data_IF_562895825652
#
_entry.id   IF_562895825652
#
_cell.length_a   1.000
_cell.length_b   1.000
_cell.length_c   1.000
_cell.angle_alpha   90.00
_cell.angle_beta   90.00
_cell.angle_gamma   90.00
#
_symmetry.space_group_name_H-M   'P 1'
#
loop_
_entity.id
_entity.type
_entity.pdbx_description
1 polymer ?
#
# COMPACT_ATOMS: atom_id res chain seq x y z
N UNK A 1 -23.72 11.02 -5.00
CA UNK A 1 -23.18 11.33 -6.26
C UNK A 1 -22.26 10.85 -6.23
N UNK A 2 -21.01 11.41 -5.59
CA UNK A 2 -19.72 11.28 -5.63
C UNK A 2 -18.80 9.84 -5.70
N UNK A 3 -19.52 8.60 -5.03
CA UNK A 3 -19.29 7.18 -5.00
C UNK A 3 -19.51 6.67 -5.98
N UNK A 4 -20.84 7.40 -7.16
CA UNK A 4 -21.07 6.66 -8.73
C UNK A 4 -20.27 7.31 -9.78
N UNK A 5 -19.55 8.65 -9.78
CA UNK A 5 -18.00 9.27 -10.42
C UNK A 5 -16.78 8.39 -9.95
N UNK A 6 -16.57 8.14 -9.05
CA UNK A 6 -15.29 7.95 -8.24
C UNK A 6 -15.32 5.70 -8.82
N UNK A 7 -16.38 5.21 -8.84
CA UNK A 7 -16.57 4.26 -9.16
C UNK A 7 -16.76 4.12 -10.69
N UNK A 8 -17.01 5.81 -11.49
CA UNK A 8 -16.71 5.29 -13.22
C UNK A 8 -15.17 5.42 -13.09
N UNK A 9 -14.17 6.17 -13.04
CA UNK A 9 -13.13 6.25 -12.77
C UNK A 9 -12.07 4.98 -12.48
N UNK A 10 -12.75 4.24 -11.47
CA UNK A 10 -12.08 3.28 -10.91
C UNK A 10 -12.32 1.91 -12.03
N UNK A 11 -13.82 1.65 -12.52
CA UNK A 11 -13.77 0.94 -13.55
C UNK A 11 -13.38 1.27 -14.70
N UNK A 12 -13.73 2.14 -15.09
CA UNK A 12 -13.22 2.46 -16.66
C UNK A 12 -11.46 2.44 -17.00
N UNK A 13 -10.62 3.13 -15.67
CA UNK A 13 -9.10 2.37 -15.32
C UNK A 13 -8.95 1.31 -14.81
N UNK A 14 -9.25 0.91 -14.12
CA UNK A 14 -8.26 -0.66 -13.54
C UNK A 14 -9.48 -2.27 -14.50
N UNK A 15 -10.26 -2.23 -15.15
CA UNK A 15 -11.10 -2.74 -15.11
C UNK A 15 -11.88 -2.99 -16.56
N UNK A 16 -12.15 -1.58 -17.21
CA UNK A 16 -12.51 -1.22 -18.69
C UNK A 16 -13.77 -1.47 -18.88
N UNK A 17 -14.41 -1.43 -17.78
CA UNK A 17 -15.74 -2.16 -17.95
C UNK A 17 -16.70 -0.84 -18.31
N UNK A 18 -17.81 -0.05 -19.51
CA UNK A 18 -18.61 0.42 -19.18
C UNK A 18 -19.96 0.31 -19.34
N UNK A 19 -20.16 0.50 -17.60
CA UNK A 19 -21.73 0.35 -17.56
C UNK A 19 -22.41 1.82 -17.29
N UNK A 20 -24.15 1.50 -17.90
CA UNK A 20 -24.53 2.62 -17.71
C UNK A 20 -24.77 3.27 -16.22
N UNK A 21 -25.04 4.47 -15.99
CA UNK A 21 -25.01 4.97 -15.18
C UNK A 21 -26.35 4.61 -14.09
N UNK A 22 -27.24 4.33 -13.99
CA UNK A 22 -28.31 3.70 -13.43
C UNK A 22 -28.16 2.24 -12.85
N UNK A 23 -27.42 1.45 -13.99
CA UNK A 23 -27.19 0.23 -13.80
C UNK A 23 -25.79 0.11 -12.57
N UNK A 24 -25.05 1.02 -12.51
CA UNK A 24 -24.37 1.43 -11.38
C UNK A 24 -24.56 1.33 -10.19
N UNK A 25 -25.73 2.68 -10.52
CA UNK A 25 -26.37 2.53 -9.12
C UNK A 25 -27.06 1.93 -8.18
N UNK A 26 -28.01 1.02 -8.90
CA UNK A 26 -28.71 0.17 -8.95
C UNK A 26 -28.09 -1.27 -8.28
N UNK A 27 -27.27 -1.09 -8.81
CA UNK A 27 -25.86 -2.78 -8.41
C UNK A 27 -25.31 -2.46 -7.08
N UNK A 28 -24.65 -1.13 -6.86
CA UNK A 28 -23.72 -0.72 -5.34
C UNK A 28 -24.93 -0.85 -4.53
N UNK A 29 -26.34 -0.06 -4.86
CA UNK A 29 -27.02 0.46 -3.46
C UNK A 29 -27.59 -0.84 -3.35
N UNK A 30 -28.03 -2.16 -3.99
CA UNK A 30 -28.28 -3.75 -4.26
C UNK A 30 -27.52 -3.98 -3.08
N UNK A 31 -26.63 -4.10 -3.55
CA UNK A 31 -24.91 -4.53 -2.87
C UNK A 31 -25.04 -4.37 -1.43
N UNK A 32 -25.18 -2.63 -1.23
CA UNK A 32 -25.28 -2.08 -0.11
C UNK A 32 -26.47 -2.49 0.82
N UNK A 33 -27.54 -2.81 0.44
CA UNK A 33 -28.88 -2.61 1.28
C UNK A 33 -29.01 -4.36 1.50
N UNK A 34 -28.51 -4.85 0.66
CA UNK A 34 -28.98 -6.55 0.52
C UNK A 34 -28.92 -7.22 2.13
N UNK A 35 -26.94 -6.92 2.34
CA UNK A 35 -27.07 -7.65 3.52
C UNK A 35 -27.40 -6.73 4.98
N UNK A 36 -27.70 -5.58 5.11
CA UNK A 36 -28.25 -4.81 6.01
C UNK A 36 -29.52 -5.39 6.37
N UNK A 37 -30.70 -5.71 4.85
CA UNK A 37 -32.40 -5.94 5.11
C UNK A 37 -31.99 -7.56 5.89
N UNK A 38 -31.12 -8.02 5.13
CA UNK A 38 -30.97 -9.86 5.80
C UNK A 38 -31.01 -9.76 6.66
N UNK A 39 -29.84 -8.97 7.74
CA UNK A 39 -29.52 -8.94 8.48
C UNK A 39 -30.73 -8.26 9.69
N UNK A 40 -31.51 -7.43 9.03
CA UNK A 40 -32.38 -7.03 9.88
C UNK A 40 -33.76 -7.85 9.66
N UNK A 41 -33.83 -8.56 8.93
CA UNK A 41 -35.38 -9.66 8.63
C UNK A 41 -35.03 -11.06 9.59
N UNK A 42 -33.68 -11.48 9.68
CA UNK A 42 -33.23 -12.30 10.81
C UNK A 42 -33.83 -12.22 11.80
N UNK A 43 -33.24 -10.88 12.28
CA UNK A 43 -32.84 -10.99 13.54
C UNK A 43 -33.82 -9.66 14.37
N UNK A 44 -34.91 -9.33 13.56
CA UNK A 44 -36.13 -8.98 13.49
C UNK A 44 -36.69 -8.87 14.95
N UNK A 45 -36.82 -9.94 15.96
CA UNK A 45 -36.86 -10.34 17.38
C UNK A 45 -36.24 -10.37 18.40
N UNK A 46 -34.86 -10.35 17.86
CA UNK A 46 -33.34 -10.63 18.68
C UNK A 46 -33.19 -8.47 19.09
N UNK A 47 -32.91 -8.03 20.14
CA UNK A 47 -32.67 -6.86 20.60
C UNK A 47 -31.09 -6.37 19.77
N UNK A 48 -31.01 -5.94 18.92
CA UNK A 48 -29.97 -4.37 18.51
C UNK A 48 -28.65 -5.19 18.11
N UNK A 49 -28.16 -6.10 18.55
CA UNK A 49 -26.46 -5.81 18.93
C UNK A 49 -25.86 -6.12 17.28
N UNK A 50 -26.36 -6.83 16.15
CA UNK A 50 -26.17 -7.38 14.73
C UNK A 50 -25.36 -6.66 14.08
N UNK A 51 -26.56 -5.28 14.26
CA UNK A 51 -26.08 -3.98 13.45
C UNK A 51 -24.98 -3.11 14.06
N UNK A 52 -24.39 -3.28 15.02
CA UNK A 52 -23.74 -2.57 15.43
C UNK A 52 -21.87 -3.49 14.94
N UNK A 53 -22.35 -4.58 14.97
CA UNK A 53 -21.42 -5.86 15.04
C UNK A 53 -20.68 -5.61 13.19
N UNK A 54 -21.89 -5.28 12.64
CA UNK A 54 -21.97 -5.04 10.93
C UNK A 54 -20.76 -3.61 10.92
N UNK A 55 -21.59 -2.67 11.36
CA UNK A 55 -21.03 -1.56 11.65
C UNK A 55 -19.39 -1.42 11.99
N UNK A 56 -18.90 -2.45 12.61
CA UNK A 56 -17.46 -2.66 13.09
C UNK A 56 -17.04 -3.44 12.01
N UNK A 57 -17.36 -4.32 11.47
CA UNK A 57 -16.96 -5.06 10.12
C UNK A 57 -16.83 -4.42 9.16
N UNK A 58 -17.51 -3.27 9.17
CA UNK A 58 -16.94 -2.01 7.64
C UNK A 58 -16.21 -1.40 7.87
N UNK A 59 -15.75 -0.71 9.36
CA UNK A 59 -14.98 0.11 9.62
C UNK A 59 -13.39 -1.28 9.76
N UNK A 60 -13.43 -2.67 10.12
CA UNK A 60 -12.77 -3.22 9.75
C UNK A 60 -11.57 -3.32 8.24
N UNK A 61 -13.17 -3.69 7.12
CA UNK A 61 -13.24 -3.62 5.99
C UNK A 61 -12.20 -2.08 5.35
N UNK A 62 -13.03 -0.75 5.89
CA UNK A 62 -12.47 0.08 5.39
C UNK A 62 -11.03 0.67 5.55
N UNK A 63 -10.74 -0.23 7.11
CA UNK A 63 -9.35 0.13 7.28
C UNK A 63 -8.07 -0.47 6.94
N UNK A 64 -8.62 -1.72 5.85
CA UNK A 64 -7.58 -2.44 5.35
C UNK A 64 -7.66 -1.69 3.54
N UNK A 65 -8.57 -0.80 3.15
CA UNK A 65 -8.78 -0.65 1.55
C UNK A 65 -8.05 0.72 1.49
N UNK A 66 -7.81 1.67 2.99
CA UNK A 66 -7.58 3.22 2.92
C UNK A 66 -5.98 3.14 2.65
N UNK A 67 -4.88 2.27 3.24
CA UNK A 67 -3.46 2.31 2.44
C UNK A 67 -3.59 2.29 1.36
N UNK A 68 -4.13 1.43 0.40
CA UNK A 68 -3.85 1.02 -1.03
C UNK A 68 -4.49 2.43 -1.86
N UNK A 69 -5.24 3.18 -1.47
CA UNK A 69 -5.51 4.41 -1.73
C UNK A 69 -4.45 5.75 -1.32
N UNK A 70 -4.28 5.29 -0.26
CA UNK A 70 -3.39 6.78 0.28
C UNK A 70 -1.55 6.55 -0.31
N UNK A 71 -1.21 5.56 -0.62
CA UNK A 71 0.00 5.22 -0.37
C UNK A 71 0.52 6.10 -2.20
N UNK A 72 -0.20 5.16 -3.29
CA UNK A 72 -0.51 5.53 -4.32
C UNK A 72 -0.95 6.84 -4.79
N UNK A 73 -1.47 7.48 -3.84
CA UNK A 73 -1.31 8.92 -4.15
C UNK A 73 -0.59 9.95 -3.83
N UNK A 74 0.10 9.31 -2.51
CA UNK A 74 1.27 10.73 -1.76
C UNK A 74 2.59 9.99 -2.95
N UNK A 75 2.59 8.96 -3.91
CA UNK A 75 3.55 8.60 -4.69
C UNK A 75 3.32 9.23 -5.28
N UNK A 76 2.49 9.06 -6.37
CA UNK A 76 2.41 10.17 -7.44
C UNK A 76 2.65 11.59 -7.50
N UNK A 77 1.75 12.19 -6.49
CA UNK A 77 1.69 13.50 -5.89
C UNK A 77 3.28 14.03 -5.76
N UNK A 78 4.05 12.51 -5.25
CA UNK A 78 5.47 13.68 -4.26
C UNK A 78 6.56 13.09 -5.60
N UNK A 79 6.10 12.40 -6.85
CA UNK A 79 6.61 11.97 -7.80
C UNK A 79 6.99 13.12 -9.06
N UNK A 80 8.22 13.82 -9.60
CA UNK A 80 8.01 14.85 -10.86
C UNK A 80 7.72 14.81 -11.90
N UNK A 81 7.69 13.21 -12.19
CA UNK A 81 7.46 12.50 -13.65
C UNK A 81 6.22 12.55 -14.01
N UNK A 82 5.39 12.53 -12.85
CA UNK A 82 3.73 11.98 -12.79
C UNK A 82 2.78 14.08 -12.74
N UNK A 83 4.13 14.83 -11.99
CA UNK A 83 2.63 16.28 -11.32
C UNK A 83 3.88 17.23 -11.94
N UNK A 84 4.85 16.87 -13.10
CA UNK A 84 5.68 18.03 -13.36
C UNK A 84 6.25 18.22 -12.54
N UNK A 85 7.54 18.55 -13.06
CA UNK A 85 8.69 19.63 -11.98
C UNK A 85 8.06 20.71 -11.52
N UNK A 86 7.36 21.70 -11.86
CA UNK A 86 6.51 22.84 -11.47
C UNK A 86 5.39 22.39 -10.18
N UNK A 87 4.84 21.48 -10.71
CA UNK A 87 3.29 21.08 -9.52
C UNK A 87 3.95 20.36 -8.50
N UNK A 88 5.38 19.48 -8.55
CA UNK A 88 5.72 18.75 -7.40
C UNK A 88 5.51 19.52 -6.20
N UNK A 89 5.04 18.55 -5.07
CA UNK A 89 4.83 18.99 -3.61
C UNK A 89 6.34 18.88 -3.15
N UNK A 90 5.96 20.37 -2.04
CA UNK A 90 7.59 20.92 -2.10
C UNK A 90 7.51 19.95 -0.55
N UNK A 91 8.89 19.52 -0.41
CA UNK A 91 9.58 18.67 0.61
C UNK A 91 8.56 18.28 2.38
N UNK A 92 8.24 19.89 2.35
CA UNK A 92 7.66 19.99 3.64
C UNK A 92 6.29 19.73 3.58
N UNK A 93 5.54 19.36 2.77
CA UNK A 93 4.28 19.29 2.28
C UNK A 93 3.82 18.06 2.28
N UNK A 94 5.67 17.73 1.17
CA UNK A 94 5.41 15.97 1.36
C UNK A 94 5.18 15.43 2.53
N UNK A 95 6.47 15.65 3.92
CA UNK A 95 6.66 15.64 5.35
C UNK A 95 5.26 15.20 5.57
N UNK A 96 4.96 16.17 5.85
CA UNK A 96 3.01 16.69 6.21
C UNK A 96 2.23 15.70 5.98
N UNK A 97 2.01 15.36 4.70
CA UNK A 97 1.02 14.72 4.18
C UNK A 97 1.43 12.73 3.92
N UNK A 98 2.82 12.38 4.39
CA UNK A 98 3.34 11.29 5.16
C UNK A 98 3.02 11.34 6.42
N UNK A 99 3.13 12.41 7.46
CA UNK A 99 3.13 12.23 8.73
C UNK A 99 1.38 11.96 8.80
N UNK A 100 1.01 13.05 8.40
CA UNK A 100 -1.10 12.42 8.19
C UNK A 100 -1.12 11.33 8.05
N UNK A 101 -1.17 10.70 6.58
CA UNK A 101 -0.97 9.11 6.11
C UNK A 101 -0.73 8.64 7.20
N UNK A 102 0.50 8.31 8.18
CA UNK A 102 0.91 7.12 9.14
C UNK A 102 0.14 7.43 9.68
N UNK A 103 -0.36 8.80 10.70
CA UNK A 103 -1.59 8.80 11.67
C UNK A 103 -2.74 8.11 11.29
N UNK A 104 -3.32 8.15 9.94
CA UNK A 104 -4.22 7.67 9.66
C UNK A 104 -4.21 5.86 9.66
N UNK A 105 -3.08 5.54 8.78
CA UNK A 105 -2.85 4.08 9.32
C UNK A 105 -2.59 3.51 10.38
N UNK A 106 -2.07 4.59 11.63
CA UNK A 106 -2.03 3.92 13.08
C UNK A 106 -3.03 3.74 13.59
N UNK A 107 -4.20 4.53 13.42
CA UNK A 107 -5.46 5.05 13.96
C UNK A 107 -6.10 3.85 13.64
N UNK A 108 -6.41 3.17 12.01
CA UNK A 108 -6.10 2.21 11.39
C UNK A 108 -6.56 0.99 11.62
N UNK A 109 -5.00 0.54 12.25
CA UNK A 109 -4.80 -0.45 12.85
C UNK A 109 -4.69 -0.91 13.96
N UNK A 110 -5.01 0.73 15.15
CA UNK A 110 -5.45 -0.07 16.72
C UNK A 110 -6.88 -0.17 16.24
N UNK A 111 -7.77 0.20 15.40
CA UNK A 111 -9.50 0.05 15.60
C UNK A 111 -9.47 -1.54 14.81
N UNK A 112 -8.21 -1.81 14.12
CA UNK A 112 -8.26 -3.70 13.67
C UNK A 112 -7.97 -4.81 15.40
N UNK A 113 -7.29 -4.02 15.61
CA UNK A 113 -6.93 -4.52 17.06
C UNK A 113 -7.92 -4.63 18.16
N UNK A 114 -8.78 -3.44 18.46
CA UNK A 114 -9.80 -3.67 18.91
C UNK A 114 -10.64 -4.23 18.57
N UNK A 115 -10.86 -4.63 17.23
CA UNK A 115 -12.18 -5.25 16.68
C UNK A 115 -11.76 -7.28 17.23
N UNK A 116 -10.60 -7.34 17.08
CA UNK A 116 -9.64 -8.35 17.18
C UNK A 116 -9.94 -9.14 18.57
N UNK A 117 -10.06 -8.03 19.73
CA UNK A 117 -10.23 -8.33 20.49
C UNK A 117 -11.41 -8.78 21.17
N UNK A 118 -12.37 -8.04 20.86
CA UNK A 118 -13.82 -7.91 20.89
C UNK A 118 -14.77 -8.84 20.52
N UNK A 119 -14.24 -9.33 19.27
CA UNK A 119 -15.38 -10.07 18.70
C UNK A 119 -14.93 -11.54 18.33
N UNK A 120 -13.59 -11.84 18.63
CA UNK A 120 -12.96 -12.98 18.29
C UNK A 120 -13.21 -14.15 19.83
N UNK A 121 -13.68 -15.28 19.46
CA UNK A 121 -14.15 -16.33 20.61
C UNK A 121 -12.50 -16.22 20.86
N UNK A 122 -12.24 -16.57 22.45
CA UNK A 122 -11.21 -16.81 23.13
C UNK A 122 -10.17 -17.77 22.62
N UNK A 123 -10.38 -18.51 21.86
CA UNK A 123 -9.21 -19.68 21.35
C UNK A 123 -8.28 -18.87 21.07
N UNK A 124 -7.27 -19.45 21.85
CA UNK A 124 -5.48 -18.59 21.41
C UNK A 124 -4.97 -19.16 19.90
N UNK A 125 -5.53 -20.06 19.38
CA UNK A 125 -5.17 -19.92 17.70
C UNK A 125 -5.56 -19.32 16.98
N UNK A 126 -7.34 -18.96 17.03
CA UNK A 126 -7.73 -17.48 16.17
C UNK A 126 -7.06 -16.61 16.25
N UNK A 127 -6.39 -16.10 17.91
CA UNK A 127 -5.84 -14.75 17.74
C UNK A 127 -4.23 -15.03 17.27
N UNK A 128 -4.18 -15.74 17.15
CA UNK A 128 -2.39 -16.06 16.60
C UNK A 128 -2.52 -15.89 15.14
N UNK A 129 -3.28 -16.32 14.03
CA UNK A 129 -3.86 -16.72 12.78
C UNK A 129 -4.22 -15.27 12.45
N UNK A 130 -4.88 -14.22 13.27
CA UNK A 130 -5.59 -12.97 12.62
C UNK A 130 -4.24 -12.20 13.23
N UNK A 131 -3.55 -12.08 14.25
CA UNK A 131 -2.29 -11.22 14.23
C UNK A 131 -1.01 -11.61 13.37
N UNK A 132 -0.47 -12.78 13.06
CA UNK A 132 -0.13 -13.29 11.79
C UNK A 132 -0.55 -12.25 10.55
N UNK A 133 -2.03 -12.59 10.18
CA UNK A 133 -2.42 -11.98 9.20
C UNK A 133 -2.43 -10.64 8.81
N UNK A 134 -2.58 -10.11 10.81
CA UNK A 134 -2.00 -8.51 10.27
C UNK A 134 -1.28 -7.98 10.75
N UNK A 135 0.13 -8.94 11.02
CA UNK A 135 1.68 -8.25 10.66
C UNK A 135 2.26 -8.79 9.49
N UNK A 136 1.74 -10.05 8.50
CA UNK A 136 1.88 -9.87 7.27
C UNK A 136 1.15 -8.81 6.81
N UNK A 137 0.29 -8.24 6.61
CA UNK A 137 -0.59 -6.86 6.11
C UNK A 137 0.05 -5.50 6.37
N UNK A 138 0.30 -5.91 7.44
CA UNK A 138 1.13 -4.04 7.71
C UNK A 138 2.77 -4.26 7.42
N UNK A 139 3.18 -5.60 7.18
CA UNK A 139 4.16 -5.84 6.66
C UNK A 139 4.36 -5.15 5.08
N UNK A 140 3.49 -6.02 4.36
CA UNK A 140 2.84 -5.33 3.00
C UNK A 140 2.70 -4.48 2.62
N UNK A 141 2.06 -3.31 3.80
CA UNK A 141 1.57 -2.12 3.91
C UNK A 141 2.73 -1.31 3.61
N UNK A 142 4.04 -1.58 4.72
CA UNK A 142 5.13 -0.90 5.40
C UNK A 142 6.15 -0.76 3.57
N UNK A 143 6.39 -2.06 3.16
CA UNK A 143 6.79 -2.18 1.63
C UNK A 143 6.39 -2.24 0.77
N UNK A 144 4.77 -1.40 0.64
CA UNK A 144 4.40 -0.72 -0.19
C UNK A 144 4.44 0.71 -0.47
N UNK A 145 4.69 1.13 0.92
CA UNK A 145 5.06 2.48 1.71
C UNK A 145 6.42 3.27 1.04
N UNK A 146 7.12 2.24 1.53
CA UNK A 146 8.56 2.23 1.04
C UNK A 146 8.79 2.41 -0.45
N UNK A 147 7.99 1.42 -0.99
CA UNK A 147 8.07 1.48 -2.51
C UNK A 147 9.12 0.64 -3.48
N UNK A 148 9.26 -0.37 -3.83
CA UNK A 148 10.03 -0.89 -4.77
C UNK A 148 11.31 -0.28 -5.16
N UNK A 149 11.30 1.01 -5.57
CA UNK A 149 11.84 1.55 -6.50
C UNK A 149 12.77 2.39 -5.48
N UNK A 150 12.39 2.86 -3.81
CA UNK A 150 13.34 3.65 -2.81
C UNK A 150 14.48 2.15 -2.63
N UNK A 151 13.67 1.05 -2.16
CA UNK A 151 14.53 -0.01 -1.98
C UNK A 151 15.53 -0.82 -3.19
N UNK A 152 15.06 -0.38 -4.22
CA UNK A 152 16.00 -0.80 -5.27
C UNK A 152 17.36 0.69 -5.33
N UNK A 153 16.99 1.38 -5.56
CA UNK A 153 17.40 2.71 -5.26
C UNK A 153 18.83 3.03 -4.47
N UNK A 154 18.62 2.21 -3.06
CA UNK A 154 19.04 2.16 -1.81
C UNK A 154 20.18 0.72 -2.34
N UNK A 155 19.39 -0.18 -2.30
CA UNK A 155 20.43 -1.61 -2.77
C UNK A 155 21.79 -1.17 -3.54
N UNK A 156 21.06 -0.44 -5.02
CA UNK A 156 21.98 -0.23 -6.03
C UNK A 156 23.69 0.92 -5.22
N UNK A 157 22.85 1.64 -4.86
CA UNK A 157 23.93 2.71 -3.74
C UNK A 157 24.88 1.47 -2.86
N UNK A 158 24.55 0.75 -2.24
CA UNK A 158 25.11 -0.37 -1.68
C UNK A 158 25.85 -1.36 -2.42
N UNK A 159 25.14 -1.85 -2.98
CA UNK A 159 25.94 -2.46 -4.38
C UNK A 159 27.12 -2.11 -5.65
N UNK A 160 26.89 -0.58 -5.81
CA UNK A 160 27.70 -0.27 -6.44
C UNK A 160 29.25 0.61 -5.32
N UNK A 161 29.37 -0.10 -4.39
CA UNK A 161 30.64 0.19 -3.84
C UNK A 161 31.65 -1.13 -4.25
N UNK A 162 30.88 -2.20 -4.82
CA UNK A 162 31.92 -3.44 -4.63
C UNK A 162 32.72 -2.83 -6.68
N UNK A 163 32.39 -2.03 -7.09
CA UNK A 163 32.91 -2.17 -8.85
C UNK A 163 33.98 -1.29 -8.51
N UNK A 164 33.82 -0.03 -7.66
CA UNK A 164 34.82 0.75 -7.34
C UNK A 164 35.84 0.53 -6.83
N UNK A 165 35.98 -0.67 -6.44
CA UNK A 165 37.44 -1.35 -5.77
C UNK A 165 38.07 -1.86 -6.47
N UNK A 166 37.96 -2.64 -7.61
CA UNK A 166 37.85 -3.32 -8.61
C UNK A 166 38.70 -2.41 -9.65
N UNK A 167 38.21 -1.41 -10.10
CA UNK A 167 38.95 -0.47 -11.26
C UNK A 167 39.86 0.30 -10.61
N UNK A 168 40.26 0.40 -9.14
CA UNK A 168 41.79 0.91 -9.45
C UNK A 168 42.39 0.06 -9.11
N UNK A 169 42.55 -1.29 -9.54
CA UNK A 169 43.71 -2.51 -8.89
C UNK A 169 44.06 -2.86 -10.85
N UNK A 170 43.53 -2.30 -11.92
CA UNK A 170 43.88 -2.50 -13.13
C UNK A 170 44.88 -1.79 -13.70
N UNK A 171 44.93 -0.24 -13.14
CA UNK A 171 46.11 0.54 -13.65
C UNK A 171 48.13 -0.26 -13.33
N UNK A 172 47.84 -1.21 -12.09
CA UNK A 172 49.08 -1.42 -11.65
C UNK A 172 49.64 -2.19 -12.16
N UNK A 173 48.62 -3.13 -12.91
CA UNK A 173 49.16 -4.39 -13.21
C UNK A 173 49.79 -4.37 -14.93
N UNK A 174 49.48 -3.29 -15.59
CA UNK A 174 49.24 -3.20 -16.81
C UNK A 174 50.77 -2.14 -17.09
N UNK A 175 51.54 -1.08 -16.12
CA UNK A 175 52.65 -0.46 -15.83
C UNK A 175 54.11 -1.59 -16.13
N UNK A 176 53.68 -2.84 -15.67
CA UNK A 176 55.14 -3.52 -15.52
C UNK A 176 55.48 -4.45 -16.60
N UNK A 177 55.25 -4.52 -17.89
CA UNK A 177 55.46 -5.30 -18.82
C UNK A 177 55.63 -4.73 -19.88
N UNK A 178 56.84 -3.72 -19.78
CA UNK A 178 57.86 -2.81 -21.09
C UNK A 178 59.36 -2.64 -20.53
N UNK A 179 59.92 -3.75 -20.76
CA UNK A 179 61.80 -4.04 -20.65
C UNK A 179 61.78 -4.47 -21.90
N UNK A 180 62.20 -3.14 -23.20
CA UNK A 180 62.77 -3.91 -24.39
C UNK A 180 64.03 -5.10 -24.10
N UNK A 181 64.28 -5.54 -24.51
CA UNK A 181 65.13 -7.16 -24.47
C UNK A 181 65.97 -6.49 -25.99
N UNK A 182 67.42 -6.22 -25.74
CA UNK A 182 68.41 -6.42 -26.82
C UNK A 182 68.50 -7.29 -27.28
N UNK A 183 69.09 -7.09 -28.34
CA UNK A 183 70.06 -8.51 -29.33
C UNK A 183 69.32 -9.52 -29.94
N UNK A 184 69.29 -8.94 -31.52
CA UNK A 184 69.70 -10.07 -32.80
C UNK A 184 69.42 -9.66 -33.64
N UNK A 185 70.92 -9.57 -34.32
CA UNK A 185 71.58 -9.47 -36.17
C UNK A 185 71.30 -8.40 -36.56
#
# INVERSE_FOLDING_TARGET
MTGTYTGQFVMSGFINLHLRQWQRITITRAVAIAPTLLVAVVYRHRRGTELDQLNELVNVLQSIQLPFALLPVLTMTSNPRIMSAAFTNRPAVAAAAWAIAAAVMAVNAAAIADFAQHQLPQQPAAHAALALAVTAYLTFVAYLGVGPWRWQAWWRRISGRHERGEALQDPLLSAGADQPDARAV
#
